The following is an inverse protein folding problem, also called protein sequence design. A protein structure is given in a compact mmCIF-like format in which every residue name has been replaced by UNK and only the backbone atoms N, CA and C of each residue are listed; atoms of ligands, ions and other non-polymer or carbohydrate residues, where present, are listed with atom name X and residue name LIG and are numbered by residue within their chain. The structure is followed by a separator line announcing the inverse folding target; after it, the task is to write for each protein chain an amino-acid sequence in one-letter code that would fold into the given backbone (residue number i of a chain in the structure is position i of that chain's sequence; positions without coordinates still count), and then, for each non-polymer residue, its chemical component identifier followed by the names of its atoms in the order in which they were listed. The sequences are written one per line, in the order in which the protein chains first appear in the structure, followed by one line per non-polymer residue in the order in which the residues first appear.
data_IF_283090834185
#
_entry.id   IF_283090834185
#
_cell.length_a   1.000
_cell.length_b   1.000
_cell.length_c   1.000
_cell.angle_alpha   90.00
_cell.angle_beta   90.00
_cell.angle_gamma   90.00
#
_symmetry.space_group_name_H-M   'P 1'
#
loop_
_entity.id
_entity.type
_entity.pdbx_description
1 polymer ?
#
# COMPACT_ATOMS: atom_id res chain seq x y z
N UNK A 1 -14.54 10.93 39.95
CA UNK A 1 -13.13 11.66 39.70
C UNK A 1 -12.83 10.58 39.12
N UNK A 2 -11.98 10.24 38.03
CA UNK A 2 -10.71 9.42 37.69
C UNK A 2 -9.77 9.60 38.09
N UNK A 3 -9.29 8.44 39.23
CA UNK A 3 -8.10 8.90 39.84
C UNK A 3 -6.68 8.66 38.52
N UNK A 4 -5.47 9.89 39.08
CA UNK A 4 -4.29 9.20 38.71
C UNK A 4 -3.31 9.17 39.57
N UNK A 5 -2.92 7.42 38.71
CA UNK A 5 -2.33 6.29 39.35
C UNK A 5 -0.84 6.69 39.88
N UNK A 6 -0.88 7.82 38.31
CA UNK A 6 0.91 8.17 38.90
C UNK A 6 1.05 9.80 39.87
N UNK A 7 0.13 9.81 40.44
CA UNK A 7 0.01 11.38 41.01
C UNK A 7 1.41 11.29 42.31
N UNK A 8 1.36 9.83 43.13
CA UNK A 8 2.07 9.71 44.29
C UNK A 8 3.55 9.70 43.91
N UNK A 9 3.80 9.12 42.77
CA UNK A 9 5.43 9.79 42.23
C UNK A 9 5.49 10.90 41.73
N UNK A 10 4.62 11.57 41.20
CA UNK A 10 4.43 13.23 41.48
C UNK A 10 5.13 13.32 42.78
N UNK A 11 4.08 13.55 43.54
CA UNK A 11 4.53 13.77 44.88
C UNK A 11 5.85 13.51 45.39
N UNK A 12 6.16 12.62 45.65
CA UNK A 12 7.71 11.99 45.90
C UNK A 12 8.72 12.39 45.39
N UNK A 13 8.69 12.66 43.70
CA UNK A 13 9.25 13.83 43.10
C UNK A 13 9.58 15.18 43.11
N UNK A 14 8.36 16.14 44.05
CA UNK A 14 8.51 17.38 44.58
C UNK A 14 8.98 17.37 45.50
N UNK A 15 8.53 16.25 46.96
CA UNK A 15 9.63 16.36 47.66
C UNK A 15 10.83 15.92 47.99
N UNK A 16 11.56 15.10 46.86
CA UNK A 16 13.18 14.94 46.54
C UNK A 16 13.85 16.22 45.81
N UNK A 17 13.32 16.22 45.06
CA UNK A 17 13.85 17.81 44.26
C UNK A 17 14.50 18.80 44.71
N UNK A 18 14.12 19.46 46.03
CA UNK A 18 14.71 20.08 46.76
C UNK A 18 16.05 19.42 47.61
N UNK A 19 15.89 18.33 47.58
CA UNK A 19 17.03 17.59 48.52
C UNK A 19 18.29 17.49 47.07
N UNK A 20 17.47 16.44 46.32
CA UNK A 20 18.85 16.54 44.79
C UNK A 20 19.00 17.79 44.67
N UNK A 21 18.38 18.69 43.91
CA UNK A 21 18.85 19.91 43.64
C UNK A 21 19.68 21.21 45.00
N UNK A 22 19.72 20.75 46.00
CA UNK A 22 21.21 21.63 46.80
C UNK A 22 21.84 20.37 47.54
N UNK A 23 22.28 19.49 47.07
CA UNK A 23 23.32 18.62 47.48
C UNK A 23 24.43 19.36 47.74
N UNK A 24 25.47 19.84 48.94
CA UNK A 24 27.01 19.78 49.19
C UNK A 24 27.18 18.15 49.09
N UNK A 25 26.71 17.39 49.58
CA UNK A 25 26.66 15.69 50.05
C UNK A 25 26.33 14.89 49.25
N UNK A 26 27.21 13.96 48.87
CA UNK A 26 25.74 12.92 47.84
C UNK A 26 24.84 11.45 48.52
N UNK A 27 23.82 11.58 47.92
CA UNK A 27 22.63 10.53 48.51
C UNK A 27 23.86 9.47 49.46
N UNK A 28 23.42 8.95 50.88
CA UNK A 28 24.13 7.37 50.97
C UNK A 28 23.65 6.19 50.59
N UNK A 29 24.17 5.08 50.61
CA UNK A 29 23.94 3.91 50.01
C UNK A 29 22.51 3.87 50.66
N UNK A 30 22.06 3.96 51.67
CA UNK A 30 20.83 3.34 52.69
C UNK A 30 19.64 4.45 51.99
N UNK A 31 19.82 5.89 51.77
CA UNK A 31 19.12 6.76 50.84
C UNK A 31 18.88 5.77 49.50
N UNK A 32 19.93 5.60 48.82
CA UNK A 32 19.42 5.01 47.69
C UNK A 32 18.57 3.16 47.34
N UNK A 33 18.94 2.33 48.86
CA UNK A 33 18.28 1.51 48.78
C UNK A 33 16.72 2.30 48.88
N UNK A 34 16.15 2.84 50.01
CA UNK A 34 15.13 3.48 50.40
C UNK A 34 14.20 4.12 48.89
N UNK A 35 15.18 4.64 48.18
CA UNK A 35 14.69 5.24 47.34
C UNK A 35 14.26 4.27 46.01
N UNK A 36 15.11 3.38 45.93
CA UNK A 36 14.64 1.95 45.22
C UNK A 36 13.50 1.06 45.59
N UNK A 37 13.50 0.26 46.87
CA UNK A 37 12.38 -0.18 47.39
C UNK A 37 11.01 0.53 47.15
N UNK A 38 10.71 1.78 47.22
CA UNK A 38 10.13 2.50 47.46
C UNK A 38 9.53 2.41 45.70
N UNK A 39 10.12 2.99 44.74
CA UNK A 39 10.06 3.40 43.66
C UNK A 39 9.36 1.96 42.71
N UNK A 40 10.37 0.51 43.23
CA UNK A 40 9.48 -0.33 43.20
C UNK A 40 8.25 -0.96 43.37
N UNK A 41 8.06 -0.76 44.99
CA UNK A 41 6.69 -1.21 45.36
C UNK A 41 5.90 -0.17 45.03
N UNK A 42 5.93 0.82 44.47
CA UNK A 42 4.97 1.87 43.83
C UNK A 42 4.66 1.50 42.17
N UNK A 43 5.58 1.21 41.71
CA UNK A 43 5.52 1.05 40.28
C UNK A 43 4.38 -0.53 40.26
N UNK A 44 5.20 -1.40 41.31
CA UNK A 44 4.11 -2.12 41.14
C UNK A 44 2.74 -2.60 41.89
N UNK A 45 2.90 -1.43 42.64
CA UNK A 45 1.03 -0.66 43.16
C UNK A 45 0.23 -0.22 41.80
N UNK A 46 1.24 0.63 41.08
CA UNK A 46 0.06 1.23 39.85
C UNK A 46 -0.24 0.23 38.84
N UNK A 47 0.52 -0.80 38.50
CA UNK A 47 0.45 -1.63 37.45
C UNK A 47 -0.86 -2.57 37.89
N UNK A 48 -0.66 -2.86 39.31
CA UNK A 48 -1.88 -3.56 39.88
C UNK A 48 -3.31 -3.24 40.05
N UNK A 49 -3.06 -1.54 39.77
CA UNK A 49 -3.86 -0.34 40.47
C UNK A 49 -4.88 -0.16 38.84
N UNK A 50 -4.05 -0.40 37.82
CA UNK A 50 -4.70 -0.63 36.02
C UNK A 50 -4.84 -1.63 35.78
N UNK A 51 -4.78 -3.38 36.58
CA UNK A 51 -5.65 -3.91 36.14
C UNK A 51 -6.92 -4.19 36.62
N UNK A 52 -6.58 -3.42 38.38
CA UNK A 52 -8.27 -3.57 39.05
C UNK A 52 -8.95 -3.16 38.25
N UNK A 53 -8.79 -1.63 38.49
CA UNK A 53 -9.63 -0.76 38.20
C UNK A 53 -10.39 -0.69 36.54
N UNK A 54 -9.65 -0.97 35.33
CA UNK A 54 -9.80 -1.24 34.55
C UNK A 54 -11.29 -2.30 34.03
N UNK A 55 -10.65 -3.59 34.73
CA UNK A 55 -11.96 -4.54 34.80
C UNK A 55 -13.35 -3.55 35.45
N UNK A 56 -12.95 -2.79 36.88
CA UNK A 56 -14.46 -2.61 37.35
C UNK A 56 -14.99 -1.46 36.61
N UNK A 57 -14.79 -0.86 36.36
CA UNK A 57 -15.33 0.85 35.28
C UNK A 57 -15.50 -0.39 34.26
N UNK A 58 -17.06 1.04 33.83
CA UNK A 58 -17.43 0.83 32.42
C UNK A 58 -16.58 0.52 31.01
N UNK A 59 -16.82 0.28 30.20
CA UNK A 59 -16.08 0.12 28.82
C UNK A 59 -15.01 1.61 28.50
N UNK A 60 -16.33 2.85 28.54
CA UNK A 60 -15.66 4.07 27.93
C UNK A 60 -15.18 4.38 29.28
N UNK A 61 -15.29 4.02 30.21
CA UNK A 61 -14.70 4.80 31.42
C UNK A 61 -13.29 4.24 31.89
N UNK A 62 -12.70 3.05 31.37
CA UNK A 62 -11.79 2.46 31.58
C UNK A 62 -10.71 2.86 30.50
N UNK A 63 -10.96 2.84 28.91
CA UNK A 63 -10.84 3.44 27.84
C UNK A 63 -9.54 4.89 28.35
N UNK A 64 -11.08 5.86 29.10
CA UNK A 64 -10.67 7.36 29.21
C UNK A 64 -9.61 6.83 30.68
N UNK A 65 -9.92 6.25 31.21
CA UNK A 65 -8.92 6.17 32.13
C UNK A 65 -7.64 5.56 31.94
N UNK A 66 -7.51 4.73 31.17
CA UNK A 66 -5.74 4.19 30.47
C UNK A 66 -5.55 5.62 29.64
N UNK A 67 -6.12 5.66 29.00
CA UNK A 67 -5.94 7.21 28.14
C UNK A 67 -5.05 8.19 28.74
N UNK A 68 -5.61 8.96 29.99
CA UNK A 68 -5.32 9.92 30.70
C UNK A 68 -4.15 9.71 31.09
N UNK A 69 -3.98 8.12 32.06
CA UNK A 69 -2.94 7.60 32.82
C UNK A 69 -1.67 7.68 31.73
N UNK A 70 -1.80 7.42 30.54
CA UNK A 70 -0.61 7.14 30.05
C UNK A 70 -0.05 8.61 29.19
N UNK A 71 -1.13 9.85 29.11
CA UNK A 71 -1.17 10.98 29.12
C UNK A 71 0.09 11.33 30.14
N UNK A 72 -0.45 10.88 31.42
CA UNK A 72 0.18 11.82 33.03
C UNK A 72 1.75 11.13 32.72
N UNK A 73 2.04 9.71 32.55
CA UNK A 73 2.89 9.17 32.47
C UNK A 73 3.81 9.91 31.53
N UNK A 74 3.17 9.81 30.20
CA UNK A 74 4.06 10.67 29.21
C UNK A 74 4.78 11.81 29.81
N UNK A 75 3.93 13.17 30.02
CA UNK A 75 4.19 14.32 31.34
C UNK A 75 5.65 13.91 31.83
N UNK A 76 5.35 12.68 32.68
CA UNK A 76 6.04 13.17 33.84
C UNK A 76 7.28 12.32 33.57
N UNK A 77 7.77 11.35 32.33
CA UNK A 77 9.13 11.32 31.60
C UNK A 77 9.63 12.28 31.12
N UNK A 78 9.24 12.88 30.27
CA UNK A 78 9.27 14.25 29.63
C UNK A 78 9.84 15.13 30.54
N UNK A 79 9.45 15.75 31.17
CA UNK A 79 9.91 16.43 32.70
C UNK A 79 11.19 16.02 33.21
N UNK A 80 11.22 14.56 33.42
CA UNK A 80 12.28 14.40 34.45
C UNK A 80 13.27 14.02 33.25
N UNK A 81 13.36 13.63 31.97
CA UNK A 81 14.42 14.03 30.83
C UNK A 81 14.99 15.59 30.81
N UNK A 82 13.94 16.40 30.65
CA UNK A 82 14.15 17.77 30.92
C UNK A 82 15.50 18.19 31.97
N UNK A 83 14.69 17.43 33.35
CA UNK A 83 15.53 17.76 34.42
C UNK A 83 16.90 17.37 34.26
N UNK A 84 16.84 15.67 34.18
CA UNK A 84 18.18 15.23 34.16
C UNK A 84 19.27 15.92 33.03
N UNK A 85 18.95 16.39 31.66
CA UNK A 85 19.45 17.40 31.09
C UNK A 85 20.03 18.54 31.48
N UNK A 86 19.49 19.15 31.86
CA UNK A 86 19.38 20.55 32.82
C UNK A 86 20.57 20.20 33.46
N UNK A 87 20.81 19.58 34.19
CA UNK A 87 21.29 18.97 35.83
C UNK A 87 22.90 18.91 35.46
N UNK A 88 23.28 18.58 34.12
CA UNK A 88 24.91 18.00 33.72
C UNK A 88 25.82 18.90 33.90
N UNK A 89 25.36 19.90 34.87
CA UNK A 89 26.66 21.42 34.98
C UNK A 89 27.20 21.16 36.59
N UNK A 90 26.64 20.38 37.20
CA UNK A 90 26.54 20.15 38.80
C UNK A 90 26.89 18.89 39.21
N UNK A 91 27.87 18.47 39.77
CA UNK A 91 27.74 17.01 40.02
C UNK A 91 27.61 15.52 39.59
N UNK A 92 27.89 15.49 38.32
CA UNK A 92 27.60 15.02 37.03
C UNK A 92 26.94 13.23 37.49
N UNK A 93 27.30 12.76 38.34
CA UNK A 93 27.84 11.35 38.70
C UNK A 93 26.30 10.70 39.12
N UNK A 94 25.75 11.51 40.90
CA UNK A 94 24.95 11.29 41.76
C UNK A 94 23.59 10.96 41.39
N UNK A 95 23.52 12.96 40.84
CA UNK A 95 21.88 13.14 40.51
C UNK A 95 21.64 12.73 38.99
N UNK A 96 22.17 11.99 38.09
CA UNK A 96 22.03 12.14 36.86
C UNK A 96 21.85 9.95 37.19
N UNK A 97 22.27 9.54 37.72
CA UNK A 97 21.97 7.88 38.55
C UNK A 97 20.19 7.99 39.08
N UNK A 98 20.50 9.06 39.72
CA UNK A 98 19.01 9.53 40.33
C UNK A 98 17.62 9.25 39.11
N UNK A 99 18.06 9.82 38.24
CA UNK A 99 17.14 10.16 37.01
C UNK A 99 17.07 8.68 36.43
N UNK A 100 18.36 8.49 36.00
CA UNK A 100 17.97 7.30 35.42
C UNK A 100 17.50 5.93 35.57
N UNK A 101 17.57 5.87 37.10
CA UNK A 101 16.89 4.94 38.19
C UNK A 101 15.57 5.34 37.94
N UNK A 102 15.11 6.19 37.84
CA UNK A 102 13.66 6.91 38.20
C UNK A 102 12.97 6.53 36.34
N UNK A 103 13.74 6.72 35.87
CA UNK A 103 13.13 6.63 34.19
C UNK A 103 13.09 5.43 33.86
N UNK A 104 14.06 4.68 34.81
CA UNK A 104 13.98 3.04 34.12
C UNK A 104 12.40 2.82 35.20
N UNK A 105 12.13 2.83 36.44
CA UNK A 105 11.00 2.63 36.83
C UNK A 105 9.84 3.01 35.95
N UNK A 106 9.77 4.53 35.72
CA UNK A 106 8.80 4.92 34.64
C UNK A 106 8.34 4.10 33.36
N UNK A 107 9.65 3.98 33.12
CA UNK A 107 9.32 2.82 31.65
C UNK A 107 8.50 1.67 31.72
N UNK A 108 8.93 1.36 33.10
CA UNK A 108 8.39 -0.27 33.20
C UNK A 108 7.01 -0.19 33.40
N UNK A 109 6.22 1.27 33.63
CA UNK A 109 4.72 1.06 33.75
C UNK A 109 4.83 1.82 32.45
N UNK A 110 5.63 1.99 31.56
CA UNK A 110 5.11 2.83 30.33
C UNK A 110 4.64 1.37 29.18
N UNK A 111 6.15 0.76 29.44
CA UNK A 111 5.81 -0.75 29.20
C UNK A 111 4.94 -1.31 29.36
N UNK A 112 4.21 -1.65 30.65
CA UNK A 112 3.33 -2.22 30.93
C UNK A 112 1.68 -1.88 30.49
N UNK A 113 1.83 -0.80 29.73
CA UNK A 113 0.16 0.09 29.65
C UNK A 113 0.25 -0.45 28.03
N UNK A 114 1.70 -0.11 27.25
CA UNK A 114 1.83 -0.37 26.15
C UNK A 114 1.50 -1.97 25.61
N UNK A 115 1.53 -3.19 26.51
CA UNK A 115 1.69 -4.07 26.29
C UNK A 115 0.56 -4.71 26.83
N UNK A 116 -0.20 -4.38 27.69
CA UNK A 116 -1.82 -5.06 27.72
C UNK A 116 -2.93 -4.09 27.73
N UNK A 117 -2.46 -2.59 26.82
CA UNK A 117 -3.82 -1.77 26.86
C UNK A 117 -3.28 -0.94 25.57
N UNK A 118 -2.76 -1.25 24.75
CA UNK A 118 -2.55 -0.97 23.13
C UNK A 118 -3.59 -0.21 22.60
N UNK A 119 -4.51 -1.04 22.85
CA UNK A 119 -5.88 -0.88 21.69
C UNK A 119 -6.69 0.45 22.17
N UNK A 120 -6.31 1.03 23.64
CA UNK A 120 -6.61 1.90 24.21
C UNK A 120 -5.88 3.18 23.92
N UNK A 121 -4.83 3.14 23.55
CA UNK A 121 -4.05 4.29 23.47
C UNK A 121 -3.76 4.88 22.31
N UNK A 122 -3.62 5.76 22.21
CA UNK A 122 -2.94 6.49 20.81
C UNK A 122 -1.47 6.91 20.34
N UNK A 123 -1.68 5.68 19.86
CA UNK A 123 -0.14 4.69 19.11
C UNK A 123 0.73 6.32 18.08
N UNK A 124 -0.27 7.60 17.83
CA UNK A 124 0.53 8.55 17.05
C UNK A 124 1.00 9.57 18.24
N UNK A 125 0.63 9.03 19.65
CA UNK A 125 1.37 10.32 20.50
C UNK A 125 2.75 9.62 19.99
N UNK A 126 3.76 11.19 20.38
CA UNK A 126 5.09 10.83 20.25
C UNK A 126 5.73 9.76 21.33
N UNK A 127 6.59 9.64 21.83
CA UNK A 127 7.53 8.84 22.98
C UNK A 127 8.55 9.89 23.33
N UNK A 128 8.92 9.87 24.45
CA UNK A 128 9.71 9.88 25.35
C UNK A 128 11.18 9.36 24.80
N UNK A 129 11.90 10.58 24.49
CA UNK A 129 13.63 10.27 24.03
C UNK A 129 13.99 8.98 25.14
N UNK A 130 14.22 8.76 26.38
CA UNK A 130 14.80 8.37 27.20
C UNK A 130 14.32 6.59 26.40
N UNK A 131 13.17 6.12 26.67
CA UNK A 131 12.41 5.30 25.96
C UNK A 131 12.58 4.70 24.27
N UNK A 132 12.58 5.68 23.98
CA UNK A 132 12.85 5.54 22.14
C UNK A 132 14.51 5.33 22.31
N UNK A 133 15.68 5.64 22.68
CA UNK A 133 16.44 5.21 22.61
C UNK A 133 17.04 4.42 22.82
N UNK A 134 16.62 3.76 23.85
CA UNK A 134 16.88 1.73 24.50
C UNK A 134 16.40 1.35 23.31
N UNK A 135 15.13 1.51 22.75
CA UNK A 135 14.68 0.41 22.12
C UNK A 135 15.29 0.77 20.52
N UNK A 136 15.55 1.93 19.85
CA UNK A 136 16.56 1.79 18.89
C UNK A 136 17.83 1.24 19.23
N UNK A 137 18.53 1.03 19.89
CA UNK A 137 19.71 0.53 20.43
C UNK A 137 19.03 -1.38 20.47
N UNK A 138 18.24 -1.83 20.80
CA UNK A 138 17.67 -3.30 20.22
C UNK A 138 17.25 -3.63 19.06
N UNK A 139 16.56 -2.57 18.28
CA UNK A 139 16.48 -2.48 17.02
C UNK A 139 17.42 -2.72 15.99
N UNK A 140 18.51 -1.96 16.58
CA UNK A 140 20.05 -1.60 15.96
C UNK A 140 21.23 -2.87 15.81
N UNK A 141 20.76 -3.57 16.86
CA UNK A 141 21.46 -4.86 16.99
C UNK A 141 20.79 -5.71 16.16
N UNK A 142 19.55 -6.15 15.93
CA UNK A 142 19.23 -7.00 15.07
C UNK A 142 18.84 -6.64 13.67
N UNK A 143 18.90 -5.30 13.30
CA UNK A 143 19.60 -4.73 12.14
C UNK A 143 20.67 -5.09 11.74
N UNK A 144 21.90 -4.86 12.64
CA UNK A 144 23.24 -5.17 12.36
C UNK A 144 23.65 -6.74 12.16
N UNK A 145 22.39 -7.78 12.85
CA UNK A 145 22.22 -8.96 11.79
C UNK A 145 21.43 -9.45 10.65
N UNK A 146 20.70 -9.04 10.65
CA UNK A 146 19.85 -8.59 9.44
C UNK A 146 20.97 -8.54 7.94
N UNK A 147 21.85 -7.48 8.39
CA UNK A 147 22.78 -7.07 7.12
C UNK A 147 23.47 -7.87 6.56
N UNK A 148 23.50 -8.99 7.27
CA UNK A 148 24.25 -10.61 6.99
C UNK A 148 23.48 -10.49 5.58
N UNK A 149 22.13 -10.66 5.28
CA UNK A 149 21.32 -10.74 3.97
C UNK A 149 21.89 -10.38 2.99
N UNK A 150 22.84 -8.94 2.80
CA UNK A 150 23.78 -8.82 1.61
C UNK A 150 25.04 -10.19 1.33
N UNK A 151 25.20 -10.46 1.94
CA UNK A 151 26.27 -12.04 2.31
C UNK A 151 25.68 -12.87 0.82
N UNK A 152 24.37 -12.70 0.87
CA UNK A 152 23.37 -13.49 -0.17
C UNK A 152 23.70 -13.38 -1.34
N UNK A 153 24.14 -13.78 -2.71
CA UNK A 153 24.24 -13.78 -3.53
C UNK A 153 22.94 -13.78 -4.62
N UNK A 154 22.26 -14.33 -4.04
CA UNK A 154 20.82 -14.46 -4.89
C UNK A 154 19.46 -13.34 -4.50
N UNK A 155 20.10 -12.33 -3.49
CA UNK A 155 19.41 -11.37 -2.82
C UNK A 155 19.78 -9.92 -3.61
N UNK A 156 19.09 -9.10 -4.43
CA UNK A 156 19.35 -7.78 -4.95
C UNK A 156 19.56 -7.44 -3.68
N UNK A 157 20.67 -6.50 -3.69
CA UNK A 157 21.41 -5.56 -2.97
C UNK A 157 20.60 -3.82 -2.90
N UNK A 158 20.28 -3.46 -4.17
CA UNK A 158 19.47 -2.73 -4.21
C UNK A 158 18.20 -2.80 -3.55
N UNK A 159 17.31 -3.27 -3.64
CA UNK A 159 16.07 -4.26 -2.71
C UNK A 159 16.45 -3.86 -1.33
N UNK A 160 17.33 -4.68 -1.32
CA UNK A 160 17.94 -4.64 0.89
C UNK A 160 18.17 -2.78 1.09
N UNK A 161 19.01 -2.02 -0.16
CA UNK A 161 19.28 -0.89 0.23
C UNK A 161 17.83 0.14 0.78
N UNK A 162 16.58 0.09 -0.14
CA UNK A 162 15.71 0.25 -0.31
C UNK A 162 14.95 -0.22 0.86
N UNK A 163 15.04 -1.55 1.85
CA UNK A 163 14.17 -1.97 2.47
C UNK A 163 14.33 -1.08 3.47
N UNK A 164 15.90 -1.20 3.85
CA UNK A 164 16.71 -1.26 5.23
C UNK A 164 16.91 0.63 5.26
N UNK A 165 16.70 1.42 4.03
CA UNK A 165 16.73 3.03 4.43
C UNK A 165 16.30 3.16 5.66
N UNK A 166 14.45 3.22 5.46
CA UNK A 166 13.44 3.95 6.64
C UNK A 166 14.16 3.67 7.69
N UNK A 167 14.52 2.37 8.01
CA UNK A 167 14.91 1.82 9.46
C UNK A 167 15.92 2.79 10.09
N UNK A 168 17.53 2.62 8.80
CA UNK A 168 18.19 3.46 9.09
C UNK A 168 18.01 4.65 9.10
N UNK A 169 17.31 5.64 9.03
CA UNK A 169 16.80 6.77 9.55
C UNK A 169 16.09 7.28 10.41
N UNK A 170 15.60 5.90 10.91
CA UNK A 170 14.37 6.01 12.30
C UNK A 170 15.73 5.75 13.51
N UNK A 171 17.00 5.17 13.00
CA UNK A 171 18.10 5.29 14.05
C UNK A 171 18.50 6.47 14.02
N UNK A 172 19.32 7.08 12.56
CA UNK A 172 20.10 8.42 12.57
C UNK A 172 19.22 9.29 13.50
N UNK A 173 18.39 9.45 13.25
CA UNK A 173 17.57 10.79 13.83
C UNK A 173 17.23 10.89 15.43
N UNK A 174 17.94 11.89 15.70
CA UNK A 174 17.82 11.90 17.48
C UNK A 174 16.56 13.08 17.79
N UNK A 175 16.27 13.89 16.92
CA UNK A 175 15.29 14.76 17.42
C UNK A 175 14.36 14.88 17.04
N UNK A 176 13.81 13.62 16.33
CA UNK A 176 12.59 13.61 15.52
C UNK A 176 11.85 12.84 16.70
N UNK A 177 10.56 13.62 17.02
CA UNK A 177 9.27 12.93 18.06
C UNK A 177 8.83 11.75 16.81
N UNK A 178 9.36 10.31 17.39
CA UNK A 178 8.64 9.24 17.02
C UNK A 178 7.69 8.81 17.70
N UNK A 179 6.28 8.60 17.16
CA UNK A 179 5.46 7.83 17.51
C UNK A 179 5.53 6.37 17.88
N UNK A 180 4.58 5.96 18.53
CA UNK A 180 4.88 4.46 19.14
C UNK A 180 4.17 3.58 17.55
N UNK A 181 3.51 4.00 16.99
CA UNK A 181 2.97 3.27 15.78
C UNK A 181 4.27 3.06 14.92
N UNK A 182 5.38 4.04 14.40
CA UNK A 182 6.67 4.06 14.11
C UNK A 182 7.38 2.83 14.47
N UNK A 183 7.64 3.18 15.97
CA UNK A 183 8.06 1.91 16.80
C UNK A 183 7.68 0.27 16.62
N UNK A 184 6.39 0.70 16.62
CA UNK A 184 6.04 -0.51 16.45
C UNK A 184 6.42 -1.46 14.74
N UNK A 185 5.88 -0.41 14.30
CA UNK A 185 6.02 -0.65 12.12
C UNK A 185 7.65 -1.14 12.36
N UNK A 186 8.59 -1.22 13.20
CA UNK A 186 10.22 -0.92 12.85
C UNK A 186 10.22 -2.53 13.30
N UNK A 187 9.48 -2.62 15.10
CA UNK A 187 9.72 -3.65 15.23
C UNK A 187 9.31 -4.48 14.98
N UNK A 188 8.03 -4.58 14.33
CA UNK A 188 7.14 -5.55 13.78
C UNK A 188 8.66 -6.15 12.13
N UNK A 189 8.52 -5.15 11.49
CA UNK A 189 9.66 -5.43 10.50
C UNK A 189 10.77 -6.19 10.61
N UNK A 190 11.85 -5.89 11.79
CA UNK A 190 12.94 -6.74 12.61
C UNK A 190 12.50 -7.93 12.52
N UNK A 191 11.46 -8.42 13.66
CA UNK A 191 10.74 -9.70 13.85
C UNK A 191 10.14 -10.52 12.72
N UNK A 192 9.80 -9.90 11.87
CA UNK A 192 8.91 -10.68 10.86
C UNK A 192 10.37 -10.93 9.44
N UNK A 193 11.54 -10.23 9.80
CA UNK A 193 12.87 -10.43 8.53
C UNK A 193 13.88 -11.22 9.27
N UNK A 194 14.19 -11.27 10.80
CA UNK A 194 14.82 -12.32 11.42
C UNK A 194 14.98 -14.08 10.40
N UNK A 195 13.84 -14.54 10.38
CA UNK A 195 13.78 -15.77 10.08
C UNK A 195 14.72 -15.89 8.32
N UNK A 196 14.04 -14.71 7.96
CA UNK A 196 15.41 -14.91 6.22
C UNK A 196 16.67 -14.88 6.40
N UNK A 197 17.28 -14.95 7.51
CA UNK A 197 18.47 -15.49 7.53
C UNK A 197 18.71 -16.88 7.85
N UNK A 198 17.62 -17.82 8.49
CA UNK A 198 18.01 -19.31 8.65
C UNK A 198 17.11 -19.83 7.01
N UNK A 199 16.59 -19.20 6.40
CA UNK A 199 16.08 -20.00 5.28
C UNK A 199 17.02 -20.58 4.26
N UNK A 200 16.65 -21.62 3.79
CA UNK A 200 17.42 -22.17 2.60
C UNK A 200 17.56 -21.64 1.21
N UNK A 201 18.84 -22.09 0.84
CA UNK A 201 19.42 -21.41 -0.72
C UNK A 201 18.65 -21.86 -2.01
N UNK A 202 17.99 -22.96 -1.74
CA UNK A 202 16.60 -23.07 -2.86
C UNK A 202 15.21 -22.83 -2.80
N UNK A 203 15.23 -21.17 -1.65
CA UNK A 203 13.85 -20.82 -2.17
C UNK A 203 14.37 -19.30 -2.73
N UNK A 204 13.16 -18.81 -3.34
CA UNK A 204 13.77 -17.45 -4.09
C UNK A 204 13.62 -16.14 -3.11
N UNK A 205 15.31 -16.17 -2.92
CA UNK A 205 15.22 -14.92 -1.80
C UNK A 205 14.78 -13.61 -2.14
N UNK A 206 14.81 -12.56 -3.42
CA UNK A 206 13.86 -11.67 -3.53
C UNK A 206 12.76 -12.31 -3.61
N UNK A 207 11.56 -12.79 -3.87
CA UNK A 207 10.45 -13.35 -3.96
C UNK A 207 10.14 -13.24 -2.02
N UNK A 208 11.02 -13.73 -1.37
CA UNK A 208 10.72 -13.50 0.09
C UNK A 208 10.54 -11.94 0.52
N UNK A 209 11.75 -11.81 -0.09
CA UNK A 209 11.96 -9.97 0.37
C UNK A 209 10.76 -9.33 -0.17
N UNK A 210 10.41 -9.52 -1.68
CA UNK A 210 9.29 -8.63 -1.66
C UNK A 210 7.73 -9.21 -0.77
N UNK A 211 8.09 -10.62 -0.68
CA UNK A 211 6.70 -10.77 0.44
C UNK A 211 6.45 -10.54 1.40
N UNK A 212 7.57 -10.06 2.18
CA UNK A 212 7.54 -9.52 3.46
C UNK A 212 7.53 -7.84 3.15
N UNK A 213 7.70 -7.31 2.35
CA UNK A 213 7.42 -5.80 1.85
C UNK A 213 6.27 -5.61 1.74
N UNK A 214 5.42 -6.44 1.37
CA UNK A 214 3.80 -6.79 0.69
C UNK A 214 3.02 -6.79 2.02
N UNK A 215 3.56 -7.68 2.72
CA UNK A 215 2.93 -8.18 3.94
C UNK A 215 2.92 -7.10 5.12
N UNK A 216 4.11 -6.36 4.98
CA UNK A 216 4.35 -5.31 5.62
C UNK A 216 3.50 -4.37 5.89
N UNK A 217 2.89 -3.89 4.52
CA UNK A 217 2.68 -2.38 3.99
C UNK A 217 3.75 -1.75 3.96
N UNK A 218 4.87 -2.35 3.38
CA UNK A 218 5.72 -1.13 3.20
C UNK A 218 5.32 -0.06 1.58
N UNK A 219 4.60 0.72 1.91
CA UNK A 219 4.10 1.52 1.16
C UNK A 219 5.24 3.09 1.02
N UNK A 220 6.14 2.47 0.78
CA UNK A 220 7.59 3.69 0.57
C UNK A 220 7.40 3.90 -0.70
N UNK A 221 7.92 4.98 -1.15
CA UNK A 221 7.68 5.81 -2.49
C UNK A 221 8.98 5.06 -3.61
N UNK A 222 9.90 5.13 -2.91
CA UNK A 222 11.19 4.48 -3.62
C UNK A 222 10.74 2.97 -3.85
N UNK A 223 10.54 1.89 -2.91
CA UNK A 223 10.49 0.86 -3.57
C UNK A 223 8.94 0.91 -4.52
N UNK A 224 8.10 1.59 -4.52
CA UNK A 224 7.36 1.49 -5.65
C UNK A 224 7.73 1.86 -6.90
N UNK A 225 8.48 3.16 -6.70
CA UNK A 225 9.84 3.11 -8.06
C UNK A 225 10.27 2.19 -8.66
N UNK A 226 11.03 1.66 -7.61
CA UNK A 226 11.99 0.23 -8.29
C UNK A 226 11.04 -0.77 -8.40
N UNK A 227 9.70 -1.09 -7.86
CA UNK A 227 8.92 -2.15 -8.54
C UNK A 227 8.53 -1.88 -9.71
N UNK A 228 8.24 -0.23 -10.15
CA UNK A 228 7.52 -0.03 -11.74
C UNK A 228 8.83 -0.15 -12.90
N UNK A 229 9.65 0.06 -11.99
CA UNK A 229 11.12 -0.15 -13.35
C UNK A 229 11.48 -1.72 -13.46
N UNK A 230 11.19 -2.52 -12.79
CA UNK A 230 11.60 -3.62 -12.71
C UNK A 230 9.97 -4.43 -13.69
N UNK A 231 8.90 -3.56 -13.09
CA UNK A 231 7.58 -4.45 -14.09
C UNK A 231 7.75 -3.88 -15.58
N UNK A 232 8.79 -2.84 -15.81
CA UNK A 232 8.73 -2.02 -17.12
C UNK A 232 9.81 -3.09 -17.97
N UNK A 233 11.19 -3.10 -17.08
CA UNK A 233 12.12 -4.26 -17.63
C UNK A 233 11.69 -5.29 -18.22
N UNK A 234 10.78 -6.03 -17.58
CA UNK A 234 10.37 -7.38 -17.29
C UNK A 234 9.27 -7.04 -18.77
N UNK A 235 8.81 -6.62 -18.80
CA UNK A 235 7.54 -6.06 -19.99
C UNK A 235 8.39 -6.08 -21.11
N UNK A 236 9.29 -5.04 -21.03
CA UNK A 236 9.99 -4.59 -22.52
C UNK A 236 11.06 -5.99 -22.93
N UNK A 237 11.32 -6.95 -22.26
CA UNK A 237 11.96 -8.11 -22.14
C UNK A 237 10.95 -8.96 -23.31
N UNK A 238 10.05 -9.08 -22.99
CA UNK A 238 8.66 -10.11 -24.15
C UNK A 238 8.49 -9.06 -25.41
N UNK A 239 8.66 -10.61 -26.44
CA UNK A 239 8.54 -9.90 -27.37
C UNK A 239 6.69 -9.65 -28.37
N UNK A 240 6.06 -10.66 -27.74
CA UNK A 240 4.80 -10.16 -27.84
C UNK A 240 3.62 -9.30 -27.31
N UNK A 241 2.88 -8.84 -27.57
CA UNK A 241 1.76 -7.96 -26.92
C UNK A 241 1.08 -8.96 -25.72
N UNK A 242 1.05 -9.95 -26.25
CA UNK A 242 -0.28 -10.93 -25.67
C UNK A 242 1.10 -11.56 -24.59
N UNK A 243 1.82 -11.97 -24.59
CA UNK A 243 2.68 -12.17 -23.17
C UNK A 243 3.19 -11.24 -22.35
N UNK A 244 3.01 -9.60 -23.08
CA UNK A 244 2.97 -8.30 -21.84
C UNK A 244 1.91 -8.14 -21.29
N UNK A 245 0.63 -8.98 -21.71
CA UNK A 245 -0.94 -8.42 -21.44
C UNK A 245 -0.97 -10.20 -20.18
N UNK A 246 -0.47 -11.09 -21.11
CA UNK A 246 -0.57 -12.55 -20.29
C UNK A 246 -0.06 -12.33 -18.45
N UNK A 247 1.56 -11.63 -18.60
CA UNK A 247 2.55 -11.27 -17.69
C UNK A 247 1.56 -10.14 -16.83
N UNK A 248 1.08 -9.26 -17.31
CA UNK A 248 0.58 -8.26 -16.49
C UNK A 248 -0.94 -8.61 -15.68
N UNK A 249 -1.80 -9.62 -16.19
CA UNK A 249 -2.56 -10.16 -15.80
C UNK A 249 -1.88 -11.52 -14.29
N UNK A 250 -1.28 -11.70 -14.65
CA UNK A 250 -0.31 -12.88 -13.96
C UNK A 250 0.04 -12.12 -12.78
N UNK A 251 0.62 -10.73 -12.77
CA UNK A 251 0.71 -10.12 -11.51
C UNK A 251 -0.07 -9.35 -10.70
N UNK A 252 -1.59 -9.02 -11.60
CA UNK A 252 -2.65 -8.64 -11.11
C UNK A 252 -3.31 -9.24 -10.02
N UNK A 253 -2.91 -10.92 -10.62
CA UNK A 253 -3.76 -11.93 -9.70
C UNK A 253 -3.00 -12.59 -8.70
N UNK A 254 -1.76 -12.08 -8.75
CA UNK A 254 -0.79 -12.50 -7.59
C UNK A 254 -0.87 -11.37 -7.01
N UNK A 255 -0.79 -10.47 -6.91
CA UNK A 255 -0.73 -8.91 -5.63
C UNK A 255 -2.13 -9.63 -5.50
N UNK A 256 -3.16 -9.79 -5.75
CA UNK A 256 -4.52 -9.68 -5.14
C UNK A 256 -4.67 -10.61 -4.47
N UNK A 257 -3.86 -11.76 -4.41
CA UNK A 257 -3.73 -13.34 -3.28
C UNK A 257 -2.86 -13.01 -1.93
N UNK A 258 -2.02 -11.84 -2.48
CA UNK A 258 -1.25 -11.58 -1.04
C UNK A 258 -1.93 -10.69 0.11
N UNK A 259 -1.63 -11.47 1.10
CA UNK A 259 -2.45 -11.20 2.49
C UNK A 259 -1.35 -9.87 2.99
N UNK A 260 -1.91 -9.07 3.78
CA UNK A 260 -1.27 -7.65 4.36
C UNK A 260 -1.70 -7.38 6.09
N UNK A 261 -0.60 -7.73 6.46
CA UNK A 261 -0.83 -8.06 7.95
C UNK A 261 -1.92 -6.48 8.53
N UNK A 262 -2.69 -6.66 9.40
CA UNK A 262 -4.20 -5.73 9.71
C UNK A 262 -3.50 -4.36 10.31
N UNK A 263 -3.29 -3.11 10.16
CA UNK A 263 -3.44 -2.45 10.98
C UNK A 263 -1.65 -1.49 11.55
N UNK A 264 -1.07 -2.21 10.27
CA UNK A 264 0.93 -2.41 9.96
C UNK A 264 0.77 -1.14 8.62
N UNK A 265 1.90 -0.32 8.69
CA UNK A 265 1.86 0.36 7.24
C UNK A 265 2.74 1.27 7.84
N UNK A 266 4.15 1.63 6.93
CA UNK A 266 5.00 2.13 7.10
C UNK A 266 4.85 3.98 7.37
N UNK A 267 4.08 4.27 6.28
CA UNK A 267 3.23 5.34 5.71
C UNK A 267 1.98 4.96 5.84
N UNK A 268 0.60 5.47 7.34
CA UNK A 268 -0.27 5.04 7.48
C UNK A 268 -1.01 6.01 6.65
N UNK A 269 -1.03 6.88 6.66
CA UNK A 269 -1.69 7.98 4.99
C UNK A 269 -1.62 8.13 4.28
N UNK A 270 -1.03 7.08 3.91
CA UNK A 270 -0.26 6.41 2.33
C UNK A 270 -1.93 5.30 1.91
N UNK A 271 -2.19 5.25 0.93
CA UNK A 271 -2.31 3.97 0.10
C UNK A 271 -1.29 2.69 -0.02
N UNK A 272 -2.16 1.37 0.44
CA UNK A 272 -1.09 0.31 0.81
C UNK A 272 -0.51 -0.30 -0.68
N UNK A 273 0.62 -0.42 0.05
CA UNK A 273 1.82 -0.86 -1.60
C UNK A 273 1.23 -2.17 -2.69
N UNK A 274 0.51 -3.06 -2.01
CA UNK A 274 -0.48 -3.26 -2.85
C UNK A 274 -1.04 -2.27 -3.90
N UNK A 275 -2.47 -1.34 -3.28
CA UNK A 275 -3.18 -0.29 -3.72
C UNK A 275 -2.24 0.22 -4.95
N UNK A 276 -1.43 0.84 -4.50
CA UNK A 276 -0.06 1.28 -5.37
C UNK A 276 0.59 1.23 -6.53
N UNK A 277 0.64 -0.76 -6.48
CA UNK A 277 1.42 -1.52 -7.20
C UNK A 277 0.27 -1.82 -8.19
N UNK A 278 -0.46 -2.10 -7.59
CA UNK A 278 -1.62 -2.36 -8.77
C UNK A 278 -2.72 -1.18 -9.72
N UNK A 279 -2.53 0.29 -8.78
CA UNK A 279 -2.65 1.16 -9.99
C UNK A 279 -1.42 1.34 -10.92
N UNK A 280 -0.26 0.88 -10.75
CA UNK A 280 0.67 0.85 -12.11
C UNK A 280 0.54 0.24 -12.91
N UNK A 281 0.46 -0.87 -12.22
CA UNK A 281 -0.01 -2.09 -13.56
C UNK A 281 -0.98 -2.18 -14.47
N UNK A 282 -1.68 -1.41 -13.23
CA UNK A 282 -3.65 -1.18 -14.28
C UNK A 282 -3.04 0.37 -15.46
N UNK A 283 -2.11 1.30 -14.80
CA UNK A 283 -1.60 1.94 -16.05
C UNK A 283 -1.36 1.40 -17.04
N UNK A 284 -0.06 0.83 -17.07
CA UNK A 284 0.95 0.06 -17.57
C UNK A 284 0.07 -1.31 -18.81
N UNK A 285 -1.18 -1.79 -18.31
CA UNK A 285 -2.05 -3.08 -18.79
C UNK A 285 -2.51 -1.50 -19.86
N UNK A 286 -2.91 0.01 -19.35
CA UNK A 286 -3.75 0.69 -20.58
C UNK A 286 -2.94 1.23 -21.43
N UNK A 287 -2.04 1.81 -21.14
CA UNK A 287 -0.65 1.84 -22.04
C UNK A 287 -0.48 0.66 -22.99
N UNK A 288 -0.29 -0.42 -22.98
CA UNK A 288 -0.55 -1.45 -24.12
C UNK A 288 -1.41 -1.67 -24.76
N UNK A 289 -2.51 -1.35 -24.17
CA UNK A 289 -3.70 -1.81 -25.12
C UNK A 289 -3.75 -0.19 -26.33
N UNK A 290 -3.47 0.58 -25.89
CA UNK A 290 -3.45 2.17 -26.63
C UNK A 290 -2.62 2.25 -27.34
N UNK A 291 -1.33 1.77 -27.49
CA UNK A 291 -0.56 1.07 -27.55
C UNK A 291 -0.21 0.28 -29.22
N UNK A 292 -0.89 -0.35 -28.91
CA UNK A 292 -1.57 -1.36 -30.32
C UNK A 292 -2.63 -0.91 -31.02
N UNK A 293 -3.45 0.21 -30.66
CA UNK A 293 -4.33 0.49 -30.49
C UNK A 293 -4.23 1.83 -32.14
N UNK A 294 -2.74 2.24 -31.74
CA UNK A 294 -2.48 3.79 -32.56
C UNK A 294 -1.21 2.73 -33.15
N UNK A 295 -0.85 2.02 -33.36
CA UNK A 295 -0.08 0.87 -34.33
C UNK A 295 -0.85 0.27 -35.53
N UNK A 296 -2.36 0.00 -34.80
CA UNK A 296 -2.86 -0.86 -35.59
C UNK A 296 -3.49 0.63 -36.59
N UNK A 297 -3.77 1.66 -36.05
CA UNK A 297 -3.74 2.86 -37.22
C UNK A 297 -3.46 3.27 -38.11
N UNK A 298 -2.12 3.66 -37.42
CA UNK A 298 -0.86 3.91 -38.40
C UNK A 298 -0.78 2.60 -39.74
N UNK A 299 -1.02 1.24 -39.62
CA UNK A 299 -0.71 0.38 -40.67
C UNK A 299 -1.85 0.43 -41.14
N UNK A 300 -3.23 0.90 -40.83
CA UNK A 300 -4.32 0.29 -41.39
C UNK A 300 -4.29 1.95 -42.69
N UNK A 301 -3.70 3.33 -41.99
CA UNK A 301 -3.49 4.73 -43.20
C UNK A 301 -1.86 4.18 -43.87
N UNK A 302 -1.31 3.48 -44.42
CA UNK A 302 -0.10 3.16 -44.72
C UNK A 302 -0.99 2.21 -46.57
N UNK A 303 -1.71 1.28 -45.55
CA UNK A 303 -2.02 0.84 -46.83
C UNK A 303 -3.61 1.03 -47.77
N UNK A 304 -3.89 1.80 -47.07
CA UNK A 304 -5.26 2.70 -47.77
C UNK A 304 -5.23 3.40 -48.57
N UNK A 305 -3.54 3.92 -49.72
CA UNK A 305 -3.77 4.71 -50.15
C UNK A 305 -3.76 4.02 -51.78
N UNK A 306 -4.52 2.43 -51.89
CA UNK A 306 -4.78 2.08 -53.03
C UNK A 306 -6.50 1.60 -53.07
N UNK A 307 -7.25 1.28 -52.73
CA UNK A 307 -7.96 0.58 -52.27
C UNK A 307 -9.40 2.11 -51.95
N UNK A 308 -10.10 1.70 -53.71
CA UNK A 308 -11.08 2.70 -53.53
C UNK A 308 -12.64 2.44 -52.36
N UNK A 309 -13.20 3.08 -51.35
CA UNK A 309 -13.74 3.36 -50.47
C UNK A 309 -14.94 3.24 -51.00
N UNK A 310 -16.27 2.62 -50.99
CA UNK A 310 -17.55 2.69 -51.87
C UNK A 310 -18.18 3.10 -50.72
N UNK A 311 -18.80 4.55 -51.00
CA UNK A 311 -19.70 4.73 -50.60
C UNK A 311 -21.47 4.67 -50.19
N UNK A 312 -21.78 3.98 -49.36
CA UNK A 312 -23.07 3.24 -49.22
C UNK A 312 -24.09 4.50 -48.37
N UNK A 313 -25.58 3.95 -48.89
CA UNK A 313 -26.52 5.20 -48.12
C UNK A 313 -27.01 4.63 -47.23
N UNK A 314 -26.17 3.73 -46.07
CA UNK A 314 -26.85 3.28 -44.94
C UNK A 314 -26.03 3.62 -44.00
N UNK A 315 -26.59 3.99 -42.72
CA UNK A 315 -25.28 3.87 -41.56
C UNK A 315 -24.73 3.04 -40.74
N UNK A 316 -23.68 3.15 -40.56
CA UNK A 316 -23.01 2.26 -39.85
C UNK A 316 -23.53 1.14 -39.23
N UNK A 317 -24.53 1.09 -38.43
CA UNK A 317 -25.41 0.23 -37.57
C UNK A 317 -26.24 -0.48 -38.52
N UNK A 318 -26.21 0.04 -39.38
CA UNK A 318 -27.31 -0.95 -40.52
C UNK A 318 -26.60 -1.61 -41.69
N UNK A 319 -25.60 -0.85 -41.67
CA UNK A 319 -24.50 -1.94 -42.49
C UNK A 319 -24.38 -3.06 -41.70
N UNK A 320 -23.60 -2.72 -40.38
CA UNK A 320 -23.29 -4.27 -39.69
C UNK A 320 -24.74 -5.15 -39.23
N UNK A 321 -25.69 -4.18 -38.99
CA UNK A 321 -26.91 -5.65 -39.57
C UNK A 321 -27.24 -6.02 -40.65
N UNK A 322 -26.77 -5.61 -41.96
CA UNK A 322 -27.42 -5.75 -43.41
C UNK A 322 -25.74 -7.15 -42.84
N UNK A 323 -25.00 -7.12 -42.52
CA UNK A 323 -23.66 -8.08 -42.84
C UNK A 323 -24.17 -8.60 -42.01
N UNK A 324 -24.49 -8.93 -40.61
CA UNK A 324 -25.18 -9.99 -39.70
C UNK A 324 -26.52 -10.80 -40.35
N UNK A 325 -27.12 -9.94 -40.92
CA UNK A 325 -28.38 -10.67 -41.95
C UNK A 325 -27.96 -11.89 -42.92
N UNK A 326 -27.04 -10.85 -43.63
CA UNK A 326 -26.18 -11.55 -45.12
C UNK A 326 -25.57 -13.19 -44.07
N UNK A 327 -24.89 -12.88 -43.24
CA UNK A 327 -23.84 -14.06 -42.60
C UNK A 327 -25.37 -14.87 -41.89
N UNK A 328 -26.37 -14.75 -41.53
CA UNK A 328 -27.56 -15.47 -41.24
C UNK A 328 -28.38 -16.62 -42.48
N UNK A 329 -28.36 -15.69 -43.77
CA UNK A 329 -29.35 -15.99 -44.67
C UNK A 329 -28.09 -17.02 -45.51
N UNK A 330 -26.58 -17.27 -44.92
CA UNK A 330 -25.53 -18.52 -45.60
C UNK A 330 -25.16 -17.71 -46.58
N UNK A 331 -25.37 -16.40 -47.34
CA UNK A 331 -24.49 -15.59 -48.22
C UNK A 331 -23.29 -15.96 -48.37
N UNK A 332 -22.18 -15.75 -47.46
CA UNK A 332 -21.24 -16.09 -47.16
C UNK A 332 -20.70 -18.06 -46.78
N UNK A 333 -21.09 -18.82 -47.66
CA UNK A 333 -20.79 -19.86 -46.78
C UNK A 333 -19.08 -20.46 -46.36
N UNK A 334 -18.51 -19.79 -46.87
CA UNK A 334 -17.27 -20.11 -46.32
C UNK A 334 -16.37 -19.03 -45.38
N UNK A 335 -17.13 -18.19 -45.10
CA UNK A 335 -16.44 -17.05 -44.66
C UNK A 335 -16.82 -16.88 -43.04
N UNK A 336 -15.75 -16.60 -42.17
CA UNK A 336 -16.07 -16.86 -40.60
C UNK A 336 -16.69 -15.30 -40.06
N UNK A 337 -17.22 -15.03 -39.19
CA UNK A 337 -17.85 -13.46 -38.58
C UNK A 337 -16.84 -12.89 -38.82
N UNK A 338 -15.46 -12.85 -38.41
CA UNK A 338 -14.25 -11.32 -38.32
C UNK A 338 -14.37 -11.29 -39.39
N UNK A 339 -14.24 -12.37 -40.48
CA UNK A 339 -13.50 -11.87 -41.68
C UNK A 339 -14.44 -11.08 -42.58
N UNK A 340 -15.97 -11.25 -42.03
CA UNK A 340 -17.17 -10.37 -42.62
C UNK A 340 -17.20 -9.07 -41.98
N UNK A 341 -16.90 -8.94 -40.40
CA UNK A 341 -16.88 -7.63 -39.95
C UNK A 341 -15.53 -6.78 -40.91
N UNK A 342 -14.33 -7.72 -40.92
CA UNK A 342 -13.11 -6.82 -41.53
C UNK A 342 -13.42 -6.21 -42.51
N UNK A 343 -13.84 -7.66 -43.45
CA UNK A 343 -14.35 -7.18 -44.92
C UNK A 343 -15.26 -5.66 -45.18
N UNK A 344 -16.25 -5.62 -44.72
CA UNK A 344 -17.81 -4.61 -44.42
C UNK A 344 -16.72 -3.29 -44.16
N UNK A 345 -16.23 -3.40 -42.86
CA UNK A 345 -15.33 -2.51 -42.49
C UNK A 345 -14.10 -1.79 -43.00
N UNK A 346 -13.29 -2.24 -44.00
CA UNK A 346 -12.27 -2.16 -45.24
C UNK A 346 -12.70 -1.40 -46.46
N UNK A 347 -14.03 -2.12 -46.75
CA UNK A 347 -14.47 -1.68 -48.05
C UNK A 347 -15.99 -0.61 -48.27
N UNK A 348 -16.71 -0.67 -47.37
CA UNK A 348 -17.21 0.64 -47.07
C UNK A 348 -17.53 2.00 -46.16
N UNK A 349 -17.85 3.02 -46.73
CA UNK A 349 -18.02 3.90 -45.67
C UNK A 349 -19.60 4.68 -45.72
N UNK A 350 -20.21 4.68 -44.18
CA UNK A 350 -21.40 4.79 -44.37
C UNK A 350 -21.79 6.38 -44.66
N UNK A 351 -22.97 6.72 -44.44
CA UNK A 351 -23.29 8.24 -44.88
C UNK A 351 -23.14 9.04 -43.68
N UNK A 352 -23.10 9.03 -42.58
CA UNK A 352 -22.50 9.96 -41.10
C UNK A 352 -20.92 9.82 -40.84
N UNK A 353 -20.56 8.53 -41.36
CA UNK A 353 -18.68 8.40 -41.25
C UNK A 353 -17.97 7.89 -42.63
N UNK A 354 -16.82 8.68 -42.78
CA UNK A 354 -16.07 9.17 -43.87
C UNK A 354 -14.96 7.77 -43.68
N UNK A 355 -14.81 6.84 -42.76
CA UNK A 355 -14.21 5.73 -42.39
C UNK A 355 -14.81 4.40 -41.13
N UNK A 356 -15.32 3.38 -41.42
CA UNK A 356 -15.70 3.11 -40.28
C UNK A 356 -14.74 1.86 -39.37
N UNK A 357 -14.73 2.08 -37.91
CA UNK A 357 -13.67 1.49 -37.33
C UNK A 357 -14.22 -0.12 -37.28
N UNK A 358 -13.10 -1.04 -37.58
CA UNK A 358 -13.63 -2.34 -37.61
C UNK A 358 -14.25 -2.94 -35.66
N UNK A 359 -13.46 -2.01 -34.48
CA UNK A 359 -13.84 -2.59 -33.61
C UNK A 359 -14.95 -2.05 -33.17
N UNK A 360 -15.69 -0.69 -33.57
CA UNK A 360 -16.90 -0.57 -33.69
C UNK A 360 -18.24 -1.25 -34.29
N UNK A 361 -17.52 -1.71 -35.68
CA UNK A 361 -18.30 -2.27 -36.61
C UNK A 361 -18.88 -3.93 -35.63
N UNK A 362 -17.92 -4.35 -35.10
CA UNK A 362 -17.97 -5.49 -34.47
C UNK A 362 -18.59 -5.25 -33.23
N UNK A 363 -18.73 -4.61 -32.67
CA UNK A 363 -19.49 -4.42 -31.40
C UNK A 363 -21.12 -4.01 -31.74
N UNK A 364 -21.46 -3.87 -33.19
CA UNK A 364 -22.63 -2.72 -33.62
C UNK A 364 -23.25 -4.49 -34.47
N UNK A 365 -22.35 -5.27 -35.08
CA UNK A 365 -22.91 -6.28 -35.19
C UNK A 365 -23.33 -7.29 -34.42
N UNK A 366 -23.03 -7.18 -33.18
CA UNK A 366 -23.35 -8.34 -32.69
C UNK A 366 -24.62 -7.88 -31.79
N UNK A 367 -24.86 -6.01 -31.49
CA UNK A 367 -25.85 -5.87 -30.56
C UNK A 367 -27.32 -6.28 -31.01
N UNK A 368 -28.07 -6.50 -30.12
CA UNK A 368 -29.72 -6.95 -29.84
C UNK A 368 -30.24 -5.78 -29.36
N UNK A 369 -29.68 -4.13 -29.59
CA UNK A 369 -30.57 -3.28 -28.80
C UNK A 369 -31.54 -2.70 -29.28
N UNK A 370 -32.80 -1.99 -28.66
CA UNK A 370 -33.84 -1.65 -29.78
C UNK A 370 -33.52 -0.32 -31.08
N UNK A 371 -32.09 0.06 -30.64
CA UNK A 371 -31.84 0.66 -31.77
C UNK A 371 -31.86 -0.42 -33.42
N UNK A 372 -31.56 -1.71 -33.35
CA UNK A 372 -31.38 -2.82 -33.91
C UNK A 372 -32.89 -2.88 -34.88
N UNK A 373 -34.01 -2.86 -34.47
CA UNK A 373 -34.97 -3.18 -34.88
C UNK A 373 -35.51 -1.71 -36.11
N UNK A 374 -35.21 -0.55 -35.91
CA UNK A 374 -34.80 0.31 -36.20
C UNK A 374 -34.15 0.32 -37.54
N UNK A 375 -33.23 -0.20 -37.65
CA UNK A 375 -31.97 -0.78 -38.09
C UNK A 375 -32.67 -1.46 -39.63
N UNK A 376 -33.13 -2.49 -39.24
CA UNK A 376 -33.43 -3.58 -39.87
C UNK A 376 -34.58 -2.68 -40.75
N UNK A 377 -35.31 -2.18 -39.84
CA UNK A 377 -36.37 -1.35 -40.76
C UNK A 377 -36.22 -1.13 -42.07
N UNK A 378 -35.71 -0.23 -41.76
CA UNK A 378 -34.52 0.84 -42.52
C UNK A 378 -33.76 -0.06 -43.91
N UNK A 379 -33.32 -1.06 -43.60
CA UNK A 379 -32.76 -2.16 -44.53
C UNK A 379 -33.53 -2.82 -45.61
N UNK A 380 -35.03 -3.27 -44.89
CA UNK A 380 -35.92 -3.74 -45.49
C UNK A 380 -36.02 -2.78 -46.61
N UNK A 381 -37.22 -1.44 -46.07
CA UNK A 381 -36.82 -0.50 -47.48
C UNK A 381 -35.97 -0.47 -48.14
N UNK A 382 -34.56 -0.74 -48.08
CA UNK A 382 -33.62 -0.66 -49.07
C UNK A 382 -33.67 -1.88 -50.05
N UNK A 383 -33.89 -2.89 -49.46
CA UNK A 383 -34.37 -4.20 -50.22
C UNK A 383 -35.57 -3.99 -50.91
N UNK A 384 -36.81 -3.55 -50.81
CA UNK A 384 -37.91 -3.55 -51.28
C UNK A 384 -37.63 -2.59 -52.55
N UNK A 385 -36.27 -1.26 -52.17
CA UNK A 385 -36.13 -0.80 -53.82
C UNK A 385 -35.25 -1.26 -54.57
N UNK A 386 -34.53 -2.13 -54.07
CA UNK A 386 -33.85 -3.07 -55.23
C UNK A 386 -34.38 -4.18 -55.64
N UNK A 387 -35.45 -4.79 -55.08
CA UNK A 387 -36.55 -5.32 -55.54
C UNK A 387 -37.38 -5.03 -56.87
N UNK A 388 -37.65 -4.07 -56.62
CA UNK A 388 -38.64 -2.72 -57.68
C UNK A 388 -37.63 -2.61 -58.63
N UNK A 389 -36.38 -2.31 -58.42
CA UNK A 389 -35.48 -2.07 -59.43
C UNK A 389 -35.57 -3.24 -60.35
N UNK A 390 -35.10 -4.54 -60.06
CA UNK A 390 -34.97 -5.94 -60.52
C UNK A 390 -35.75 -5.89 -61.18
N UNK A 391 -37.52 -5.54 -60.43
CA UNK A 391 -38.56 -6.22 -61.25
C UNK A 391 -38.76 -5.47 -62.27
N UNK A 392 -38.36 -4.10 -62.19
CA UNK A 392 -38.78 -2.63 -63.06
C UNK A 392 -37.79 -3.39 -64.88
N UNK A 393 -36.42 -3.56 -64.37
CA UNK A 393 -35.39 -3.81 -65.39
C UNK A 393 -35.58 -5.51 -65.89
N UNK A 394 -36.48 -6.51 -65.04
CA UNK A 394 -36.92 -7.81 -65.78
C UNK A 394 -38.36 -7.57 -66.35
N UNK A 395 -38.82 -6.69 -66.52
CA UNK A 395 -40.06 -5.98 -67.15
C UNK A 395 -39.34 -5.27 -68.89
N UNK A 396 -38.22 -4.92 -68.94
CA UNK A 396 -37.44 -3.90 -69.80
C UNK A 396 -36.58 -4.98 -70.49
N UNK A 397 -36.86 -6.33 -70.21
CA UNK A 397 -35.69 -7.52 -71.08
C UNK A 397 -36.48 -8.46 -71.38
N UNK A 398 -37.85 -8.57 -71.04
CA UNK A 398 -38.95 -9.11 -72.17
C UNK A 398 -39.73 -8.39 -73.13
#
# INVERSE_FOLDING_TARGET
MLTLEIHELENFMENLRPQIKNVLTPPSEADWQSWHEYLHAETSRIQKKFQSNFHLLKPKVAERYIQLNFLDLLRLIDSIEDESQNTVGRDPSSTNEFYQMLLTYLERVLVHLLKYYNAFIDQDLPLPQFFLQKEKASIAGNLLELKRLYQRPEIDAHLLDIAFRPINEFLKRNHSQYTYRELLYFQTFIKEWLPLLDMKPEEDMNWQVHYKLYYLNFNNVEYRIYCTGRLHDKLEELPTLSEKIEKVNWYVSTLRRLHQMPHVALLPGQPSIINQALAVIEEEYQYLIDSENLKELATTQVDRSSQTILKVPLSSLQLAQLASTLESVGFFPDAKPGEIIRFFANNFSSVSDKTILESSFHTQYYSRATNVRTAKTGIVEWVDKVKKALEDETVRTN
#
